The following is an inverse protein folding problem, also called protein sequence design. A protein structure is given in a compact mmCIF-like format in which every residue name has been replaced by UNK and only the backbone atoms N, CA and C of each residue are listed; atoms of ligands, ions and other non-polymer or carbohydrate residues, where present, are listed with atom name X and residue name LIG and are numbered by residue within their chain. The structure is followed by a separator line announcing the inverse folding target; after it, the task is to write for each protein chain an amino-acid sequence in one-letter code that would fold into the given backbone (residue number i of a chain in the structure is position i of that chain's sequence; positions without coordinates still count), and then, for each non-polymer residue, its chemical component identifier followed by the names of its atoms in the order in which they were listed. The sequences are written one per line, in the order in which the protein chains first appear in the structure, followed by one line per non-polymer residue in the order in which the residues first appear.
data_IF_299568963694
#
_entry.id   IF_299568963694
#
_cell.length_a   1.000
_cell.length_b   1.000
_cell.length_c   1.000
_cell.angle_alpha   90.00
_cell.angle_beta   90.00
_cell.angle_gamma   90.00
#
_symmetry.space_group_name_H-M   'P 1'
#
loop_
_entity.id
_entity.type
_entity.pdbx_description
1 polymer ?
#
# COMPACT_ATOMS: atom_id res chain seq x y z
N UNK A 1 -3.28 -28.34 -7.10
CA UNK A 1 -4.11 -27.53 -7.47
C UNK A 1 -3.68 -26.25 -7.31
N UNK A 2 -4.47 -24.91 -7.76
CA UNK A 2 -3.97 -23.79 -8.17
C UNK A 2 -4.56 -23.04 -7.64
N UNK A 3 -4.24 -22.40 -7.02
CA UNK A 3 -5.27 -21.22 -5.78
C UNK A 3 -5.24 -19.43 -6.68
N UNK A 4 -6.46 -19.70 -7.18
CA UNK A 4 -6.30 -18.64 -7.90
C UNK A 4 -5.54 -18.35 -8.88
N UNK A 5 -5.69 -19.24 -10.15
CA UNK A 5 -4.82 -19.33 -10.85
C UNK A 5 -4.26 -18.99 -11.74
N UNK A 6 -3.14 -18.10 -12.42
CA UNK A 6 -2.79 -17.55 -13.42
C UNK A 6 -2.20 -18.06 -14.56
N UNK A 7 -2.95 -18.01 -15.95
CA UNK A 7 -2.10 -18.60 -16.81
C UNK A 7 -0.73 -18.27 -17.11
N UNK A 8 -0.03 -19.48 -17.52
CA UNK A 8 1.59 -19.55 -17.84
C UNK A 8 1.67 -19.59 -18.92
N UNK A 9 2.83 -18.41 -19.42
CA UNK A 9 3.43 -18.55 -20.61
C UNK A 9 5.09 -19.18 -20.93
N UNK A 10 6.04 -19.13 -21.53
CA UNK A 10 7.25 -19.38 -21.63
C UNK A 10 8.28 -18.10 -21.18
N UNK A 11 7.61 -17.11 -21.10
CA UNK A 11 8.18 -15.67 -20.25
C UNK A 11 8.00 -15.77 -18.78
N UNK A 12 6.65 -16.74 -18.52
CA UNK A 12 5.83 -15.76 -16.83
C UNK A 12 4.69 -15.90 -17.13
N UNK A 13 3.77 -15.14 -16.13
CA UNK A 13 2.30 -15.31 -16.00
C UNK A 13 1.64 -14.43 -17.07
N UNK A 14 0.88 -14.36 -17.51
CA UNK A 14 -0.34 -13.95 -18.46
C UNK A 14 -0.79 -12.66 -17.92
N UNK A 15 -0.33 -11.68 -18.06
CA UNK A 15 -1.08 -10.74 -17.70
C UNK A 15 -2.27 -9.86 -18.18
N UNK A 16 -3.03 -8.99 -17.27
CA UNK A 16 -4.46 -8.75 -17.42
C UNK A 16 -4.23 -7.62 -18.30
N UNK A 17 -4.95 -7.19 -19.06
CA UNK A 17 -5.57 -5.60 -19.67
C UNK A 17 -4.85 -4.67 -18.41
N UNK A 18 -3.67 -3.76 -19.10
CA UNK A 18 -3.68 -2.97 -18.55
C UNK A 18 -2.74 -3.29 -16.81
N UNK A 19 -2.28 -4.30 -16.86
CA UNK A 19 -1.79 -4.97 -15.75
C UNK A 19 0.07 -4.82 -16.03
N UNK A 20 0.52 -4.18 -15.34
CA UNK A 20 2.26 -3.80 -15.13
C UNK A 20 2.40 -4.45 -13.67
N UNK A 21 3.95 -5.29 -14.04
CA UNK A 21 4.61 -5.19 -13.02
C UNK A 21 5.18 -4.16 -11.90
N UNK A 22 5.54 -3.82 -10.68
CA UNK A 22 5.81 -2.72 -10.05
C UNK A 22 6.61 -3.53 -8.92
N UNK A 23 6.57 -4.76 -8.46
CA UNK A 23 7.89 -5.44 -8.29
C UNK A 23 7.98 -6.56 -8.54
N UNK A 24 8.82 -7.60 -8.24
CA UNK A 24 9.28 -8.92 -8.54
C UNK A 24 10.81 -9.36 -7.41
N UNK A 25 10.27 -10.54 -6.59
CA UNK A 25 11.62 -10.57 -5.45
C UNK A 25 12.15 -11.31 -6.24
N UNK A 26 13.49 -11.32 -5.54
CA UNK A 26 14.46 -12.81 -5.79
C UNK A 26 14.03 -14.48 -5.82
N UNK A 27 14.63 -15.22 -6.79
CA UNK A 27 13.98 -16.14 -6.94
C UNK A 27 14.22 -17.22 -5.34
N UNK A 28 14.44 -17.02 -4.37
CA UNK A 28 14.70 -18.05 -3.22
C UNK A 28 13.57 -17.23 -2.20
N UNK A 29 12.23 -17.05 -2.61
CA UNK A 29 10.88 -16.14 -2.14
C UNK A 29 10.31 -17.68 -1.71
N UNK A 30 9.96 -17.95 -0.49
CA UNK A 30 9.08 -19.32 -0.05
C UNK A 30 7.77 -18.50 0.35
N UNK A 31 6.76 -19.09 -0.16
CA UNK A 31 5.80 -19.11 0.65
C UNK A 31 4.76 -19.93 1.14
N UNK A 32 4.03 -19.72 2.02
CA UNK A 32 3.18 -20.80 2.62
C UNK A 32 1.55 -19.84 3.09
N UNK A 33 0.71 -20.84 2.67
CA UNK A 33 -0.57 -20.64 2.68
C UNK A 33 -1.39 -21.17 3.45
N UNK A 34 -2.20 -20.95 4.74
CA UNK A 34 -2.19 -21.44 6.32
C UNK A 34 -3.80 -20.65 5.95
N UNK A 35 -4.64 -22.04 7.09
CA UNK A 35 -5.70 -21.07 7.89
C UNK A 35 -5.13 -19.85 8.84
N UNK A 36 -6.00 -18.94 9.04
CA UNK A 36 -4.93 -17.88 10.05
C UNK A 36 -5.23 -18.17 11.42
N UNK A 37 -4.28 -18.26 12.56
CA UNK A 37 -4.26 -18.72 13.66
C UNK A 37 -5.61 -18.50 14.44
N UNK A 38 -5.86 -19.27 15.42
CA UNK A 38 -7.34 -19.46 15.77
C UNK A 38 -8.64 -19.59 15.13
N UNK A 39 -8.30 -19.82 13.59
CA UNK A 39 -9.34 -20.67 12.96
C UNK A 39 -10.40 -22.54 13.63
N UNK A 40 -11.25 -22.14 14.02
CA UNK A 40 -12.06 -23.41 14.39
C UNK A 40 -12.42 -24.11 13.71
N UNK A 41 -12.85 -23.90 12.62
CA UNK A 41 -13.19 -24.97 11.62
C UNK A 41 -13.04 -25.75 10.86
N UNK A 42 -13.22 -26.86 10.31
CA UNK A 42 -12.87 -28.38 10.29
C UNK A 42 -11.44 -28.23 8.53
N UNK A 43 -11.70 -27.32 7.85
CA UNK A 43 -11.40 -27.03 6.67
C UNK A 43 -9.40 -26.90 7.26
N UNK A 44 -8.36 -27.93 6.98
CA UNK A 44 -6.94 -27.84 7.27
C UNK A 44 -6.51 -27.54 5.48
N UNK A 45 -5.95 -26.47 5.13
CA UNK A 45 -6.00 -25.50 3.58
C UNK A 45 -3.94 -25.68 4.15
N UNK A 46 -3.44 -26.40 3.75
CA UNK A 46 -2.18 -26.53 3.88
C UNK A 46 -1.22 -26.61 2.66
N UNK A 47 -0.73 -25.28 1.76
CA UNK A 47 -0.22 -25.39 0.21
C UNK A 47 1.14 -24.20 1.15
N UNK A 48 2.10 -24.96 0.08
CA UNK A 48 3.51 -24.73 0.82
C UNK A 48 4.79 -24.63 -0.46
N UNK A 49 5.38 -23.89 -0.97
CA UNK A 49 6.69 -23.65 -1.29
C UNK A 49 7.85 -23.27 -1.29
N UNK A 50 8.97 -23.70 -1.37
CA UNK A 50 10.04 -23.48 -0.81
C UNK A 50 11.16 -22.42 -0.99
N UNK A 51 10.90 -22.23 -2.51
CA UNK A 51 11.35 -21.17 -3.57
C UNK A 51 10.64 -20.99 -4.91
N UNK A 52 10.58 -19.83 -4.83
CA UNK A 52 10.27 -18.90 -6.26
C UNK A 52 10.40 -17.39 -6.13
N UNK A 53 9.01 -16.57 -7.06
CA UNK A 53 9.24 -15.33 -7.24
C UNK A 53 7.88 -14.96 -6.77
N UNK A 54 7.55 -13.98 -5.97
CA UNK A 54 6.58 -13.02 -5.87
C UNK A 54 6.90 -11.67 -6.74
N UNK A 55 6.08 -11.37 -7.29
CA UNK A 55 5.07 -10.78 -8.56
C UNK A 55 4.34 -9.56 -7.85
N UNK A 56 4.53 -8.09 -7.70
CA UNK A 56 3.46 -7.51 -7.19
C UNK A 56 3.16 -6.76 -8.45
N UNK A 57 1.81 -6.57 -8.65
CA UNK A 57 1.63 -5.61 -10.65
C UNK A 57 0.63 -4.79 -9.73
N UNK A 58 0.22 -4.09 -10.32
CA UNK A 58 -1.12 -2.47 -9.74
C UNK A 58 -2.07 -3.13 -9.98
N UNK A 59 -2.37 -4.79 -9.94
CA UNK A 59 -3.69 -5.37 -9.85
C UNK A 59 -3.89 -5.92 -8.63
N UNK A 60 -2.94 -7.48 -8.76
CA UNK A 60 -2.92 -8.19 -7.86
C UNK A 60 -1.77 -8.76 -7.41
N UNK A 61 -0.96 -9.59 -6.33
CA UNK A 61 0.10 -10.47 -6.25
C UNK A 61 -0.01 -11.71 -6.65
N UNK A 62 0.95 -12.44 -7.22
CA UNK A 62 1.06 -13.41 -8.00
C UNK A 62 2.34 -14.21 -7.55
N UNK A 63 2.08 -15.19 -7.31
CA UNK A 63 3.46 -16.23 -6.92
C UNK A 63 3.59 -17.32 -7.79
N UNK A 64 5.07 -17.24 -7.98
CA UNK A 64 5.18 -18.58 -8.98
C UNK A 64 6.53 -19.55 -8.40
N UNK A 65 5.94 -20.49 -7.73
CA UNK A 65 6.74 -21.38 -7.52
C UNK A 65 8.16 -21.70 -8.35
N UNK A 66 9.09 -22.08 -7.86
CA UNK A 66 10.15 -22.58 -8.59
C UNK A 66 10.03 -24.08 -9.42
N UNK A 67 9.77 -24.81 -8.48
CA UNK A 67 9.01 -25.90 -8.61
C UNK A 67 8.05 -26.24 -8.88
N UNK A 68 7.15 -26.19 -10.14
CA UNK A 68 6.06 -26.18 -9.94
C UNK A 68 4.96 -27.43 -9.53
N UNK A 69 4.52 -27.98 -8.84
CA UNK A 69 3.68 -29.44 -8.65
C UNK A 69 2.10 -29.55 -8.76
N UNK A 70 1.95 -30.76 -8.84
CA UNK A 70 0.42 -30.96 -9.42
C UNK A 70 -0.38 -30.68 -8.07
N UNK A 71 0.17 -30.11 -7.09
CA UNK A 71 -0.49 -29.69 -5.49
C UNK A 71 -0.50 -27.93 -5.46
N UNK A 72 0.43 -26.97 -5.92
CA UNK A 72 0.90 -25.73 -6.11
C UNK A 72 1.71 -25.67 -7.30
N UNK A 73 0.67 -25.27 -8.33
CA UNK A 73 1.25 -24.56 -9.35
C UNK A 73 1.37 -23.18 -9.87
N UNK A 74 0.41 -21.92 -9.04
CA UNK A 74 0.28 -20.82 -8.82
C UNK A 74 -0.22 -20.20 -8.02
N UNK A 75 -0.17 -19.28 -7.34
CA UNK A 75 -0.98 -18.31 -6.50
C UNK A 75 -1.30 -16.63 -7.47
N UNK A 76 -2.98 -16.64 -6.96
CA UNK A 76 -2.70 -14.76 -7.62
C UNK A 76 -3.73 -14.60 -6.20
N UNK A 77 -3.77 -13.27 -6.02
CA UNK A 77 -4.76 -12.47 -5.31
C UNK A 77 -5.31 -11.18 -5.31
N UNK A 78 -6.65 -10.31 -6.09
CA UNK A 78 -6.65 -9.10 -6.08
C UNK A 78 -5.82 -8.35 -4.62
N UNK A 79 -5.36 -7.41 -4.68
CA UNK A 79 -4.74 -5.97 -3.76
C UNK A 79 -5.50 -6.03 -2.82
N UNK A 80 -6.91 -5.48 -3.39
CA UNK A 80 -8.04 -5.45 -2.09
C UNK A 80 -8.36 -6.82 -1.17
N UNK A 81 -7.99 -7.81 -1.81
CA UNK A 81 -8.56 -9.23 -0.97
C UNK A 81 -7.39 -9.17 -0.20
N UNK A 82 -6.09 -8.86 -0.26
CA UNK A 82 -4.90 -8.75 0.84
C UNK A 82 -5.09 -7.56 2.25
N UNK A 83 -5.18 -8.14 3.06
CA UNK A 83 -5.47 -7.60 4.28
C UNK A 83 -4.27 -7.84 5.67
N UNK A 84 -4.18 -6.87 6.74
CA UNK A 84 -3.34 -6.86 7.84
C UNK A 84 -1.94 -7.38 7.58
N UNK A 85 -1.76 -6.85 6.47
CA UNK A 85 -0.07 -7.17 5.71
C UNK A 85 1.01 -6.36 6.78
N UNK A 86 2.14 -6.85 7.11
CA UNK A 86 3.49 -6.89 7.71
C UNK A 86 4.37 -7.54 7.35
N UNK A 87 5.77 -6.55 7.91
CA UNK A 87 6.52 -7.14 7.60
C UNK A 87 7.52 -7.55 9.35
N UNK A 88 8.10 -8.81 9.37
CA UNK A 88 8.73 -9.13 10.66
C UNK A 88 10.04 -9.28 10.17
N UNK A 89 11.15 -8.59 10.95
CA UNK A 89 12.65 -8.95 10.59
C UNK A 89 13.13 -9.32 11.88
N UNK A 90 13.44 -10.56 12.30
CA UNK A 90 14.18 -11.54 12.80
C UNK A 90 15.60 -11.09 13.03
N UNK A 91 15.96 -11.12 14.72
CA UNK A 91 17.38 -10.92 14.45
C UNK A 91 18.32 -11.76 13.96
N UNK A 92 17.97 -13.12 13.89
CA UNK A 92 18.75 -14.24 12.93
C UNK A 92 17.60 -14.97 12.14
N UNK A 93 18.00 -14.87 10.61
CA UNK A 93 17.36 -15.43 10.00
C UNK A 93 16.38 -14.89 8.67
N UNK A 94 15.70 -14.98 7.67
CA UNK A 94 14.78 -14.66 6.20
C UNK A 94 14.23 -13.85 7.13
N UNK A 95 13.47 -11.84 6.55
CA UNK A 95 12.69 -11.50 6.97
C UNK A 95 11.19 -11.95 5.90
N UNK A 96 10.36 -12.15 7.25
CA UNK A 96 8.48 -12.68 6.61
C UNK A 96 8.12 -11.53 6.22
N UNK A 97 7.51 -11.51 4.92
CA UNK A 97 6.09 -10.82 5.15
C UNK A 97 4.75 -11.62 5.07
N UNK A 98 3.89 -11.19 6.41
CA UNK A 98 2.63 -11.97 6.23
C UNK A 98 1.50 -10.92 6.07
N UNK A 99 0.28 -11.38 5.31
CA UNK A 99 -1.35 -11.11 5.29
C UNK A 99 -1.94 -11.99 5.39
N UNK A 100 -3.50 -11.27 5.20
CA UNK A 100 -4.91 -12.16 5.38
C UNK A 100 -5.33 -11.91 4.10
N UNK A 101 -5.90 -13.42 3.35
CA UNK A 101 -5.90 -13.05 2.14
C UNK A 101 -7.50 -13.70 1.89
N UNK A 102 -8.80 -12.83 1.54
CA UNK A 102 -9.94 -12.91 1.62
C UNK A 102 -10.06 -14.12 0.23
N UNK A 103 -10.43 -15.59 0.33
CA UNK A 103 -10.84 -15.86 -0.51
C UNK A 103 -12.04 -15.22 -1.68
N UNK A 104 -11.84 -15.53 -2.78
CA UNK A 104 -12.73 -15.23 -4.01
C UNK A 104 -13.36 -16.49 -4.60
N UNK A 105 -15.01 -16.11 -4.89
CA UNK A 105 -15.51 -17.32 -5.46
C UNK A 105 -14.75 -18.03 -6.49
N UNK A 106 -14.71 -19.54 -6.90
CA UNK A 106 -14.05 -20.11 -8.01
C UNK A 106 -12.28 -19.66 -7.74
N UNK A 107 -12.27 -19.54 -6.31
CA UNK A 107 -10.65 -19.24 -6.49
C UNK A 107 -9.77 -20.69 -6.02
N UNK A 108 -10.38 -21.96 -5.93
CA UNK A 108 -9.86 -22.86 -5.38
C UNK A 108 -9.40 -22.92 -3.60
N UNK A 109 -9.75 -21.98 -3.41
CA UNK A 109 -9.63 -21.67 -1.70
C UNK A 109 -11.42 -22.01 -1.16
N UNK A 110 -11.90 -22.99 -0.28
CA UNK A 110 -13.03 -22.90 0.67
C UNK A 110 -13.58 -21.72 0.87
N UNK A 111 -14.81 -21.34 0.35
CA UNK A 111 -15.78 -20.39 1.20
C UNK A 111 -15.90 -20.93 2.39
N UNK A 112 -15.92 -21.66 3.10
CA UNK A 112 -15.84 -21.92 4.48
C UNK A 112 -14.41 -21.34 5.50
N UNK A 113 -13.19 -20.66 4.79
CA UNK A 113 -12.19 -19.85 4.95
C UNK A 113 -12.63 -18.30 4.91
N UNK A 114 -12.92 -17.73 6.04
CA UNK A 114 -12.96 -16.57 5.72
C UNK A 114 -12.14 -15.66 4.91
N UNK A 115 -10.93 -16.05 5.92
CA UNK A 115 -9.79 -15.76 5.29
C UNK A 115 -8.58 -16.41 5.31
N UNK A 116 -7.21 -16.58 4.19
CA UNK A 116 -6.17 -17.46 4.14
C UNK A 116 -5.04 -16.55 4.88
N UNK A 117 -4.29 -17.05 5.89
CA UNK A 117 -2.79 -16.74 6.66
C UNK A 117 -1.90 -16.73 5.25
N UNK A 118 -1.13 -15.87 4.40
CA UNK A 118 -0.31 -16.06 3.34
C UNK A 118 0.82 -15.37 3.97
N UNK A 119 1.93 -16.13 4.16
CA UNK A 119 3.08 -15.84 4.81
C UNK A 119 4.05 -16.12 3.75
N UNK A 120 5.36 -14.89 3.21
CA UNK A 120 6.24 -15.40 2.43
C UNK A 120 7.40 -14.78 3.09
N UNK A 121 8.46 -16.23 2.58
CA UNK A 121 9.63 -15.85 3.11
C UNK A 121 10.76 -15.03 2.26
N UNK A 122 11.44 -14.24 2.53
CA UNK A 122 12.65 -13.59 1.83
C UNK A 122 13.86 -13.74 1.96
N UNK A 123 14.62 -14.87 1.31
CA UNK A 123 15.41 -15.52 1.87
C UNK A 123 16.85 -15.04 1.13
N UNK A 124 16.56 -13.64 0.21
CA UNK A 124 18.06 -12.62 -0.34
C UNK A 124 17.13 -11.85 0.35
N UNK A 125 16.65 -10.96 0.64
CA UNK A 125 16.53 -9.65 1.07
C UNK A 125 15.00 -9.12 0.52
N UNK A 126 14.61 -7.82 0.31
CA UNK A 126 13.40 -7.31 -0.70
C UNK A 126 11.99 -6.96 0.42
N UNK A 127 11.60 -8.16 1.54
CA UNK A 127 10.74 -7.64 2.02
C UNK A 127 10.04 -6.82 2.20
N UNK A 128 11.39 -5.63 2.51
CA UNK A 128 10.48 -3.77 2.87
C UNK A 128 10.01 -3.65 1.80
N UNK A 129 10.71 -3.50 0.66
CA UNK A 129 10.42 -2.95 -0.56
C UNK A 129 9.43 -3.68 -1.12
N UNK A 130 9.23 -4.57 -0.82
CA UNK A 130 7.97 -5.33 -1.31
C UNK A 130 6.69 -4.96 -0.75
N UNK A 131 7.00 -5.03 0.62
CA UNK A 131 5.66 -4.42 1.91
C UNK A 131 5.64 -2.81 0.93
N UNK A 132 6.78 -2.08 1.08
CA UNK A 132 6.40 -0.75 0.76
C UNK A 132 5.44 -0.44 -0.15
N UNK A 133 6.16 -0.99 -1.74
CA UNK A 133 5.25 -1.10 -2.74
C UNK A 133 4.04 -1.60 -2.62
N UNK A 134 3.44 -2.67 -2.24
CA UNK A 134 2.49 -3.18 -1.73
C UNK A 134 0.92 -2.35 -1.13
N UNK A 135 1.55 -1.89 -0.05
CA UNK A 135 0.83 -0.50 1.02
C UNK A 135 0.74 0.56 -0.22
N UNK A 136 1.94 1.09 -1.08
CA UNK A 136 1.85 2.24 -2.14
C UNK A 136 0.49 2.24 -2.77
N UNK A 137 0.50 1.01 -3.17
CA UNK A 137 -0.12 0.57 -4.53
C UNK A 137 -1.94 0.28 -4.03
N UNK A 138 -1.79 -0.10 -3.34
CA UNK A 138 -3.22 -0.96 -2.00
C UNK A 138 -3.83 0.70 -1.98
N UNK A 139 -3.36 1.79 -1.19
CA UNK A 139 -3.68 2.89 -0.66
C UNK A 139 -4.41 3.47 -1.98
N UNK A 140 -3.56 3.64 -3.02
CA UNK A 140 -3.92 4.42 -4.25
C UNK A 140 -5.33 3.10 -4.86
N UNK A 141 -5.63 2.22 -4.87
CA UNK A 141 -6.31 1.47 -5.49
C UNK A 141 -7.44 1.69 -4.59
N UNK A 142 -7.46 1.69 -2.92
CA UNK A 142 -8.76 1.85 -2.35
C UNK A 142 -9.47 3.50 -2.47
N UNK A 143 -8.25 4.10 -2.15
CA UNK A 143 -8.86 5.61 -3.21
C UNK A 143 -9.42 5.82 -4.09
N UNK A 144 -9.23 4.92 -5.00
CA UNK A 144 -9.97 5.42 -6.56
C UNK A 144 -11.05 4.65 -6.43
N UNK A 145 -11.08 3.62 -5.90
CA UNK A 145 -12.60 2.67 -5.59
C UNK A 145 -13.51 4.01 -4.68
N UNK A 146 -13.17 4.21 -3.38
CA UNK A 146 -13.65 5.42 -3.08
C UNK A 146 -13.93 6.04 -3.42
N UNK A 147 -13.22 6.81 -4.29
CA UNK A 147 -13.81 8.01 -5.10
C UNK A 147 -14.98 7.86 -6.31
N UNK A 148 -14.99 6.66 -6.95
CA UNK A 148 -15.66 5.94 -7.59
C UNK A 148 -17.12 5.92 -6.96
N UNK A 149 -17.13 5.24 -5.75
CA UNK A 149 -18.16 5.06 -4.79
C UNK A 149 -19.06 6.74 -4.56
N UNK A 150 -18.07 7.52 -3.86
CA UNK A 150 -18.53 9.04 -4.00
C UNK A 150 -19.50 9.68 -5.28
N UNK A 151 -18.25 9.20 -6.09
CA UNK A 151 -18.36 9.92 -7.10
C UNK A 151 -20.18 9.62 -8.22
N UNK A 152 -20.53 8.53 -7.28
CA UNK A 152 -22.01 7.83 -8.11
C UNK A 152 -23.05 8.56 -7.99
N UNK A 153 -23.19 9.88 -8.44
CA UNK A 153 -24.01 10.48 -9.39
C UNK A 153 -24.06 10.60 -10.81
N UNK A 154 -23.28 10.20 -11.03
CA UNK A 154 -22.92 10.57 -12.28
C UNK A 154 -22.20 9.09 -13.14
N UNK A 155 -22.89 8.12 -13.83
CA UNK A 155 -22.25 7.24 -14.77
C UNK A 155 -20.24 7.50 -15.48
N UNK A 156 -19.69 6.78 -14.78
CA UNK A 156 -18.31 6.74 -15.61
C UNK A 156 -17.54 5.41 -15.24
N UNK A 157 -17.67 4.32 -16.16
CA UNK A 157 -16.25 3.16 -15.94
C UNK A 157 -14.83 3.76 -16.13
N UNK A 158 -14.69 4.05 -14.39
CA UNK A 158 -13.06 4.61 -13.80
C UNK A 158 -12.47 3.70 -14.61
N UNK A 159 -11.47 3.59 -15.44
CA UNK A 159 -10.37 2.76 -15.79
C UNK A 159 -8.92 2.61 -14.55
N UNK A 160 -9.05 1.94 -14.03
CA UNK A 160 -8.07 1.42 -12.69
C UNK A 160 -6.69 1.48 -13.56
N UNK A 161 -6.18 1.70 -14.91
CA UNK A 161 -5.04 1.45 -15.64
C UNK A 161 -4.10 3.19 -15.56
N UNK A 162 -5.40 4.17 -15.27
CA UNK A 162 -4.84 5.67 -14.90
C UNK A 162 -3.93 6.25 -14.31
N UNK A 163 -4.41 5.52 -12.71
CA UNK A 163 -3.74 5.98 -11.82
C UNK A 163 -2.18 5.80 -12.14
N UNK A 164 -1.58 7.12 -11.79
CA UNK A 164 0.02 7.61 -12.12
C UNK A 164 0.78 7.11 -10.94
N UNK A 165 1.29 5.91 -11.05
CA UNK A 165 2.27 4.92 -10.23
C UNK A 165 3.38 6.36 -9.93
N UNK A 166 3.89 7.52 -9.94
CA UNK A 166 4.62 8.36 -9.88
C UNK A 166 4.25 9.13 -9.23
N UNK A 167 5.09 9.55 -8.26
CA UNK A 167 5.12 10.71 -7.14
C UNK A 167 5.08 12.01 -8.11
N UNK A 168 4.40 12.84 -7.24
CA UNK A 168 4.02 14.33 -7.54
C UNK A 168 5.70 14.98 -7.68
N UNK A 169 6.21 15.28 -8.89
CA UNK A 169 7.44 15.98 -9.22
C UNK A 169 7.19 17.23 -7.66
N UNK A 170 8.51 17.42 -6.77
CA UNK A 170 8.69 18.13 -5.75
C UNK A 170 8.89 19.56 -6.75
N UNK A 171 7.96 20.22 -5.74
CA UNK A 171 8.14 21.98 -6.17
C UNK A 171 9.88 22.18 -6.10
N UNK A 172 10.59 22.24 -7.41
CA UNK A 172 11.45 23.47 -7.76
C UNK A 172 11.36 24.73 -7.05
N UNK A 173 11.81 25.07 -6.66
CA UNK A 173 11.45 26.63 -6.19
C UNK A 173 12.12 27.30 -7.30
N UNK A 174 11.52 28.21 -7.95
CA UNK A 174 12.36 28.90 -8.95
C UNK A 174 14.04 29.62 -8.40
N UNK A 175 14.92 29.50 -9.15
CA UNK A 175 16.30 29.86 -8.68
C UNK A 175 16.26 31.29 -8.99
N UNK A 176 15.79 32.35 -8.19
CA UNK A 176 15.58 33.51 -8.38
C UNK A 176 16.67 34.25 -7.43
N UNK A 177 17.92 34.51 -8.21
CA UNK A 177 18.60 35.81 -8.13
C UNK A 177 19.49 36.44 -6.51
N UNK A 178 20.83 36.27 -7.20
CA UNK A 178 21.66 36.77 -6.48
C UNK A 178 21.86 37.43 -5.24
N UNK A 179 22.44 36.68 -4.23
CA UNK A 179 23.14 37.43 -3.46
C UNK A 179 24.62 36.90 -2.95
N UNK A 180 25.83 37.41 -3.57
CA UNK A 180 26.85 37.15 -3.24
C UNK A 180 27.36 37.63 -1.78
N UNK A 181 27.36 36.84 -0.60
CA UNK A 181 28.48 36.93 0.30
C UNK A 181 29.63 36.31 0.25
N UNK A 182 30.74 36.42 0.43
CA UNK A 182 32.34 35.51 0.40
C UNK A 182 32.24 35.02 1.99
N UNK A 183 32.79 34.15 2.21
CA UNK A 183 34.28 33.62 3.01
C UNK A 183 33.47 33.39 4.79
N UNK A 184 33.92 32.27 5.03
CA UNK A 184 35.07 31.72 6.30
C UNK A 184 34.39 30.48 7.05
N UNK A 185 35.27 29.59 7.14
CA UNK A 185 35.06 28.81 8.40
C UNK A 185 36.54 29.02 9.19
N UNK A 186 37.07 28.35 10.54
CA UNK A 186 36.11 27.53 11.05
C UNK A 186 36.10 27.65 12.88
N UNK A 187 35.24 27.17 13.35
CA UNK A 187 35.66 26.60 14.68
C UNK A 187 34.89 26.92 15.55
N UNK A 188 34.77 25.53 16.74
CA UNK A 188 34.83 25.64 18.07
C UNK A 188 33.20 25.48 19.12
N UNK A 189 33.09 23.93 19.92
CA UNK A 189 31.76 23.55 20.24
C UNK A 189 32.19 24.12 22.11
N UNK A 190 31.21 23.60 23.29
CA UNK A 190 30.25 24.13 23.67
C UNK A 190 31.01 24.16 25.27
N UNK A 191 29.93 24.82 25.88
CA UNK A 191 28.99 23.77 26.73
C UNK A 191 27.46 24.61 27.46
N UNK A 192 26.40 24.12 27.99
CA UNK A 192 25.46 24.27 28.57
C UNK A 192 25.42 25.21 29.86
N UNK A 193 24.06 25.95 29.56
CA UNK A 193 22.79 26.28 30.50
C UNK A 193 21.61 26.90 30.51
N UNK A 194 20.56 26.74 30.44
CA UNK A 194 19.02 27.05 30.82
C UNK A 194 19.26 28.01 31.90
N UNK A 195 17.81 29.26 31.79
CA UNK A 195 16.91 28.77 31.33
C UNK A 195 16.13 29.96 30.77
N UNK A 196 15.03 30.10 30.38
CA UNK A 196 14.13 31.59 30.25
C UNK A 196 13.88 32.51 29.02
N UNK A 197 13.06 32.85 28.46
CA UNK A 197 12.40 33.52 27.94
C UNK A 197 11.34 33.08 26.61
N UNK A 198 9.78 33.65 26.53
CA UNK A 198 9.48 33.15 25.22
C UNK A 198 9.02 34.24 24.25
N UNK A 199 8.16 33.00 23.22
CA UNK A 199 7.82 33.76 21.88
C UNK A 199 8.53 33.10 20.50
N UNK A 200 8.05 32.71 19.77
CA UNK A 200 6.88 32.74 19.24
C UNK A 200 6.34 31.47 18.46
N UNK A 201 5.49 30.64 18.41
CA UNK A 201 5.00 29.84 17.36
C UNK A 201 4.56 31.05 15.68
N UNK A 202 4.94 30.34 14.85
CA UNK A 202 4.03 31.41 14.10
C UNK A 202 2.65 30.79 13.68
N UNK A 203 1.77 31.04 14.63
CA UNK A 203 0.62 30.75 14.11
C UNK A 203 -0.20 31.89 13.67
N UNK A 204 0.06 32.35 12.20
CA UNK A 204 -1.23 33.52 11.61
C UNK A 204 -1.66 32.50 10.20
N UNK A 205 -2.81 32.45 10.43
CA UNK A 205 -3.32 32.18 8.81
C UNK A 205 -3.13 33.07 7.92
N UNK A 206 -3.53 33.09 6.69
CA UNK A 206 -2.90 33.96 5.57
C UNK A 206 -4.34 34.83 5.64
N UNK A 207 -4.02 35.90 5.57
CA UNK A 207 -5.08 37.20 5.61
C UNK A 207 -5.99 37.13 4.89
N UNK A 208 -7.31 37.16 5.12
CA UNK A 208 -8.76 36.41 4.69
C UNK A 208 -9.23 35.17 5.25
N UNK A 209 -8.74 34.45 5.72
CA UNK A 209 -9.62 33.25 6.57
C UNK A 209 -10.22 33.76 7.50
N UNK A 210 -10.73 34.49 8.08
CA UNK A 210 -11.27 35.05 9.53
C UNK A 210 -12.83 35.65 8.65
N UNK A 211 -12.73 36.50 7.83
CA UNK A 211 -13.89 36.59 6.93
C UNK A 211 -15.15 35.87 6.33
N UNK A 212 -13.91 34.86 5.81
CA UNK A 212 -14.63 33.42 5.04
C UNK A 212 -15.34 32.54 6.02
N UNK A 213 -14.52 32.04 7.47
CA UNK A 213 -15.05 31.76 8.43
C UNK A 213 -16.50 32.39 8.93
N UNK A 214 -16.24 33.50 9.38
CA UNK A 214 -17.88 34.44 10.00
C UNK A 214 -18.59 34.28 8.80
N UNK A 215 -18.14 34.86 7.80
CA UNK A 215 -19.73 34.25 6.71
C UNK A 215 -20.23 33.18 6.62
N UNK A 216 -19.44 32.21 6.87
CA UNK A 216 -19.85 30.98 6.32
C UNK A 216 -21.12 30.46 8.18
N UNK A 217 -20.74 31.36 8.99
CA UNK A 217 -21.15 30.33 10.45
C UNK A 217 -22.31 31.36 10.14
N UNK A 218 -22.48 32.51 10.01
CA UNK A 218 -23.40 33.27 9.84
C UNK A 218 -24.25 32.84 8.71
N UNK A 219 -23.98 32.12 7.90
CA UNK A 219 -25.19 31.90 6.45
C UNK A 219 -25.91 30.70 7.15
N UNK A 220 -25.70 30.01 7.76
CA UNK A 220 -25.47 28.26 8.50
C UNK A 220 -26.62 28.69 9.83
N UNK A 221 -26.40 29.52 10.56
CA UNK A 221 -27.20 30.02 11.14
C UNK A 221 -28.39 30.70 10.83
N UNK A 222 -28.47 31.44 9.67
CA UNK A 222 -29.62 32.36 8.98
C UNK A 222 -30.58 31.07 8.71
N UNK A 223 -29.80 29.98 7.55
CA UNK A 223 -30.82 29.18 7.33
C UNK A 223 -31.25 28.07 8.53
N UNK A 224 -30.75 28.06 9.44
CA UNK A 224 -31.59 27.03 10.81
C UNK A 224 -32.65 27.90 10.70
N UNK A 225 -32.48 29.25 11.00
CA UNK A 225 -33.94 30.14 11.59
C UNK A 225 -34.69 30.20 10.34
N UNK A 226 -34.18 29.87 9.37
CA UNK A 226 -35.62 29.94 8.53
C UNK A 226 -36.24 28.52 8.31
N UNK A 227 -35.67 27.43 8.50
CA UNK A 227 -36.15 26.20 8.98
C UNK A 227 -36.41 25.66 10.03
N UNK A 228 -37.12 26.97 10.83
CA UNK A 228 -37.38 26.59 11.84
C UNK A 228 -38.21 27.25 12.34
N UNK A 229 -39.41 28.31 11.60
CA UNK A 229 -40.45 29.13 11.02
C UNK A 229 -41.20 28.21 10.20
#
# INVERSE_FOLDING_TARGET
MSLNWVMLDQEGFVRLPNERIVYSSPPRTAVSLTPPSGYKGGESLSVQSSAGCIHLTNQRVVYLPAARTNDFQSFSSPLLNVRDSHVSAPFFGPNVWTALVQPVSGGGISASLPAVQMKVTFKEGGAFDFHTNFERIKERMQEAVENTDQGTRGQQTVDLSSIHLEDLPAYDAPPNANQTVTSSEPTEEPPSTRPSDASAEPVEPPPCYEEVQSQSVAHELEERLRRAS
#
